data_IF_205271741590
#
_entry.id   IF_205271741590
#
_cell.length_a   1.000
_cell.length_b   1.000
_cell.length_c   1.000
_cell.angle_alpha   90.00
_cell.angle_beta   90.00
_cell.angle_gamma   90.00
#
_symmetry.space_group_name_H-M   'P 1'
#
loop_
_entity.id
_entity.type
_entity.pdbx_description
1 polymer ?
#
# COMPACT_ATOMS: atom_id res chain seq x y z
N UNK A 1 45.34 13.31 -35.88
CA UNK A 1 44.93 11.78 -35.18
C UNK A 1 45.32 11.57 -33.89
N UNK A 2 44.51 11.89 -33.09
CA UNK A 2 43.83 11.22 -31.88
C UNK A 2 42.58 11.99 -31.05
N UNK A 3 41.75 10.86 -31.59
CA UNK A 3 40.46 10.94 -30.62
C UNK A 3 40.63 9.96 -29.49
N UNK A 4 39.40 10.86 -28.63
CA UNK A 4 39.27 9.96 -27.03
C UNK A 4 40.16 10.57 -26.04
N UNK A 5 39.57 11.61 -25.65
CA UNK A 5 39.32 11.68 -23.64
C UNK A 5 38.16 12.03 -23.35
N UNK A 6 37.22 10.81 -23.72
CA UNK A 6 35.74 10.76 -23.20
C UNK A 6 35.95 10.92 -21.55
N UNK A 7 35.49 11.90 -20.64
CA UNK A 7 35.18 12.15 -19.04
C UNK A 7 33.90 10.97 -19.04
N UNK A 8 34.99 9.81 -17.96
CA UNK A 8 34.31 9.05 -17.49
C UNK A 8 33.53 9.50 -16.41
N UNK A 9 32.61 9.83 -16.71
CA UNK A 9 31.15 10.61 -15.81
C UNK A 9 30.78 9.52 -15.07
N UNK A 10 31.55 9.84 -13.66
CA UNK A 10 31.26 8.64 -12.53
C UNK A 10 29.47 9.41 -12.34
N UNK A 11 28.73 8.27 -12.49
CA UNK A 11 27.39 8.67 -12.24
C UNK A 11 27.25 8.63 -10.65
N UNK A 12 27.13 10.10 -10.44
CA UNK A 12 27.12 10.63 -8.88
C UNK A 12 26.20 9.80 -8.12
N UNK A 13 25.34 8.86 -8.55
CA UNK A 13 23.95 7.85 -8.14
C UNK A 13 25.05 6.73 -7.12
N UNK A 14 26.12 5.87 -8.05
CA UNK A 14 26.21 4.59 -7.92
C UNK A 14 26.82 4.69 -6.73
N UNK A 15 26.32 4.19 -5.82
CA UNK A 15 26.46 3.52 -4.47
C UNK A 15 27.32 1.99 -4.68
N UNK A 16 28.26 1.73 -3.94
CA UNK A 16 28.60 0.73 -3.76
C UNK A 16 27.74 -0.57 -3.48
N UNK A 17 27.92 -2.12 -4.01
CA UNK A 17 27.40 -2.43 -3.56
C UNK A 17 26.33 -3.00 -2.70
N UNK A 18 27.17 -2.76 -1.58
CA UNK A 18 27.33 -2.79 -0.32
C UNK A 18 26.15 -1.63 0.26
N UNK A 19 26.20 -0.70 -0.27
CA UNK A 19 25.58 0.51 0.00
C UNK A 19 24.34 0.35 -1.21
N UNK A 20 23.76 -0.19 -2.11
CA UNK A 20 22.86 -0.47 -3.28
C UNK A 20 21.72 -1.50 -2.00
N UNK A 21 22.57 -2.88 -1.76
CA UNK A 21 21.85 -3.75 -0.88
C UNK A 21 21.21 -2.82 0.70
N UNK A 22 22.01 -2.03 1.03
CA UNK A 22 21.83 -1.42 2.14
C UNK A 22 20.46 -0.32 2.13
N UNK A 23 20.48 0.02 0.77
CA UNK A 23 19.90 1.30 0.31
C UNK A 23 17.75 0.32 0.23
N UNK A 24 18.21 -0.45 -0.72
CA UNK A 24 17.00 -1.54 -0.94
C UNK A 24 16.59 -1.81 0.49
N UNK A 25 17.38 -2.72 1.55
CA UNK A 25 16.80 -2.93 2.62
C UNK A 25 16.15 -2.12 3.67
N UNK A 26 16.58 -0.90 3.77
CA UNK A 26 16.09 0.11 4.17
C UNK A 26 14.35 0.43 3.34
N UNK A 27 14.51 0.79 2.11
CA UNK A 27 13.31 0.74 1.62
C UNK A 27 12.60 -0.64 1.48
N UNK A 28 12.60 -1.66 1.39
CA UNK A 28 12.17 -2.67 1.63
C UNK A 28 11.04 -2.68 2.89
N UNK A 29 12.04 -2.20 4.36
CA UNK A 29 11.20 -2.35 5.37
C UNK A 29 10.82 -1.10 5.46
N UNK A 30 10.94 0.43 5.22
CA UNK A 30 10.06 1.03 5.56
C UNK A 30 8.40 0.55 3.62
N UNK A 31 8.44 0.46 3.29
CA UNK A 31 7.27 0.04 2.43
C UNK A 31 6.54 -1.10 3.03
N UNK A 32 7.22 -1.92 3.43
CA UNK A 32 6.41 -3.15 4.54
C UNK A 32 5.25 -2.41 5.62
N UNK A 33 6.20 -1.30 6.63
CA UNK A 33 5.66 -0.74 7.51
C UNK A 33 4.30 0.50 6.84
N UNK A 34 4.57 0.85 5.49
CA UNK A 34 3.70 1.52 5.03
C UNK A 34 2.39 0.85 4.10
N UNK A 35 2.42 -0.31 4.27
CA UNK A 35 1.97 -1.21 3.86
C UNK A 35 0.71 -1.78 4.90
N UNK A 36 1.32 -1.84 6.23
CA UNK A 36 0.74 -2.15 7.00
C UNK A 36 -0.83 -1.72 7.65
N UNK A 37 -1.04 -0.59 7.46
CA UNK A 37 -2.17 0.41 7.84
C UNK A 37 -3.17 0.01 6.55
N UNK A 38 -2.80 -0.23 5.37
CA UNK A 38 -3.51 -0.34 4.43
C UNK A 38 -4.10 -2.08 4.43
N UNK A 39 -3.06 -3.21 4.41
CA UNK A 39 -3.72 -4.38 4.81
C UNK A 39 -4.71 -4.20 6.39
N UNK A 40 -4.75 -3.44 7.26
CA UNK A 40 -5.21 -3.29 8.51
C UNK A 40 -7.08 -3.02 7.95
N UNK A 41 -6.70 -1.78 7.59
CA UNK A 41 -7.91 -1.48 6.51
C UNK A 41 -8.59 -2.35 5.50
N UNK A 42 -7.76 -3.14 5.10
CA UNK A 42 -8.40 -4.48 4.35
C UNK A 42 -9.41 -5.80 5.40
N UNK A 43 -8.25 -5.66 6.19
CA UNK A 43 -8.54 -6.64 7.59
C UNK A 43 -10.04 -5.98 8.15
N UNK A 44 -10.49 -4.94 8.19
CA UNK A 44 -11.27 -4.59 8.92
C UNK A 44 -12.90 -4.46 8.33
N UNK A 45 -12.43 -3.77 6.81
CA UNK A 45 -13.25 -4.12 5.71
C UNK A 45 -14.70 -5.71 5.60
N UNK A 46 -13.60 -6.71 6.22
CA UNK A 46 -13.82 -8.22 5.90
C UNK A 46 -14.52 -8.74 7.49
N UNK A 47 -14.64 -7.55 8.29
CA UNK A 47 -15.07 -8.38 10.02
C UNK A 47 -16.17 -8.10 9.92
N UNK A 48 -16.99 -9.45 10.04
CA UNK A 48 -18.28 -9.65 10.72
C UNK A 48 -18.44 -8.48 11.59
N UNK A 49 -20.07 -8.24 11.17
CA UNK A 49 -20.70 -7.27 12.11
C UNK A 49 -20.94 -7.54 13.64
N UNK A 50 -20.99 -6.86 14.67
CA UNK A 50 -20.96 -6.83 15.84
C UNK A 50 -19.45 -7.43 16.28
N UNK A 51 -18.46 -6.87 15.52
CA UNK A 51 -16.76 -7.56 16.17
C UNK A 51 -16.21 -6.23 16.02
N UNK A 52 -16.52 -5.52 15.61
CA UNK A 52 -15.30 -4.00 15.10
C UNK A 52 -14.52 -3.72 16.97
N UNK A 53 -15.29 -3.95 18.09
CA UNK A 53 -14.42 -3.49 18.68
C UNK A 53 -13.32 -4.63 19.30
N UNK A 54 -13.06 -5.59 18.68
CA UNK A 54 -12.11 -6.81 19.77
C UNK A 54 -10.70 -6.67 18.45
N UNK A 55 -9.83 -6.25 19.31
CA UNK A 55 -8.10 -6.03 19.51
C UNK A 55 -7.50 -6.99 19.18
N UNK A 56 -7.80 -7.73 18.20
CA UNK A 56 -6.87 -9.08 17.06
C UNK A 56 -6.61 -7.78 16.24
N UNK A 57 -5.42 -8.79 16.02
CA UNK A 57 -3.87 -7.83 15.11
C UNK A 57 -3.76 -9.08 13.87
N UNK A 58 -4.79 -10.15 13.84
CA UNK A 58 -4.97 -10.62 12.58
C UNK A 58 -5.23 -10.04 11.20
N UNK A 59 -4.54 -10.21 9.71
CA UNK A 59 -4.23 -9.66 8.53
C UNK A 59 -5.29 -10.17 8.15
N UNK A 60 -5.99 -11.63 8.40
CA UNK A 60 -7.27 -12.06 7.87
C UNK A 60 -8.57 -12.71 9.18
N UNK A 61 -9.43 -11.66 9.42
CA UNK A 61 -9.87 -12.29 10.53
C UNK A 61 -10.63 -13.12 10.28
N UNK A 62 -11.01 -13.70 12.46
CA UNK A 62 -11.91 -14.84 11.98
C UNK A 62 -13.51 -14.88 10.94
N UNK A 63 -14.17 -15.32 10.39
CA UNK A 63 -15.17 -15.37 10.07
C UNK A 63 -14.99 -14.35 8.61
N UNK A 64 -13.98 -14.10 8.66
CA UNK A 64 -13.68 -13.06 7.36
C UNK A 64 -15.31 -12.69 5.59
N UNK A 65 -15.53 -12.22 5.78
CA UNK A 65 -16.84 -12.10 5.05
C UNK A 65 -16.77 -10.46 4.11
N UNK A 66 -17.69 -11.15 3.34
CA UNK A 66 -17.77 -9.96 2.25
C UNK A 66 -19.23 -8.92 2.34
N UNK A 67 -19.91 -9.68 3.70
CA UNK A 67 -21.41 -8.83 3.83
C UNK A 67 -21.12 -7.33 3.88
N UNK A 68 -20.28 -6.67 4.73
CA UNK A 68 -20.13 -5.46 4.67
C UNK A 68 -20.01 -4.29 3.07
N UNK A 69 -19.95 -5.06 2.43
CA UNK A 69 -19.37 -5.18 0.85
C UNK A 69 -20.69 -4.81 0.31
N UNK A 70 -21.81 -5.78 0.39
CA UNK A 70 -22.93 -6.13 -0.31
C UNK A 70 -23.63 -4.93 0.71
N UNK A 71 -23.64 -4.73 1.48
CA UNK A 71 -24.48 -3.45 2.47
C UNK A 71 -24.05 -2.22 2.20
N UNK A 72 -22.62 -1.99 1.78
CA UNK A 72 -22.27 -0.69 1.27
C UNK A 72 -22.80 -0.46 -0.21
N UNK A 73 -22.78 -1.74 -1.02
CA UNK A 73 -23.36 -1.41 -2.26
C UNK A 73 -24.91 -1.49 -2.56
N UNK A 74 -25.44 -2.06 -2.29
CA UNK A 74 -26.86 -2.46 -1.98
C UNK A 74 -27.99 -1.49 -1.19
N UNK A 75 -27.51 -1.71 -0.11
CA UNK A 75 -28.14 -0.75 0.96
C UNK A 75 -28.08 0.38 1.39
N UNK A 76 -27.04 1.37 0.23
CA UNK A 76 -26.53 2.64 1.10
C UNK A 76 -26.23 3.54 -0.88
N UNK A 77 -26.06 5.15 -0.39
CA UNK A 77 -26.03 5.61 -1.52
C UNK A 77 -24.61 5.51 -2.18
N UNK A 78 -23.97 4.64 -1.53
CA UNK A 78 -22.27 4.66 -1.30
C UNK A 78 -21.71 5.03 -3.46
N UNK A 79 -22.62 4.24 -4.25
CA UNK A 79 -21.98 4.52 -5.81
C UNK A 79 -22.83 6.34 -6.15
N UNK A 80 -23.73 6.46 -5.87
CA UNK A 80 -24.14 8.04 -6.10
C UNK A 80 -22.69 9.03 -5.80
N UNK A 81 -22.47 8.63 -4.17
CA UNK A 81 -21.04 9.54 -3.86
C UNK A 81 -20.52 9.38 -4.00
N UNK A 82 -19.62 8.18 -4.44
CA UNK A 82 -18.47 7.86 -5.40
C UNK A 82 -18.79 9.05 -6.78
N UNK A 83 -19.41 8.74 -7.27
CA UNK A 83 -19.82 9.67 -8.37
C UNK A 83 -19.71 11.01 -8.19
N UNK A 84 -21.00 11.35 -7.77
CA UNK A 84 -20.31 12.84 -7.12
C UNK A 84 -18.68 13.05 -6.83
N UNK A 85 -17.78 12.34 -6.18
CA UNK A 85 -16.66 12.64 -5.33
C UNK A 85 -15.69 12.53 -6.96
N UNK A 86 -16.00 12.23 -8.07
CA UNK A 86 -15.13 11.87 -8.81
C UNK A 86 -15.35 12.68 -9.69
N UNK A 87 -16.77 13.40 -9.86
CA UNK A 87 -17.19 14.62 -10.63
C UNK A 87 -16.84 16.03 -10.27
N UNK A 88 -16.42 15.92 -8.92
CA UNK A 88 -16.31 17.12 -8.26
C UNK A 88 -14.44 17.33 -8.48
N UNK A 89 -14.37 16.47 -8.38
CA UNK A 89 -12.59 16.64 -7.91
C UNK A 89 -11.78 16.95 -9.23
#
# INVERSE_FOLDING_TARGET
MKEKSGRNMRNPRSLSLKGQIGAYAVLTIFAAFSIYPVLRVFSISLRPEGRLLTRSLEIIPDGATISSYVKLFWDTDFLIWLGNSLFIS
#
